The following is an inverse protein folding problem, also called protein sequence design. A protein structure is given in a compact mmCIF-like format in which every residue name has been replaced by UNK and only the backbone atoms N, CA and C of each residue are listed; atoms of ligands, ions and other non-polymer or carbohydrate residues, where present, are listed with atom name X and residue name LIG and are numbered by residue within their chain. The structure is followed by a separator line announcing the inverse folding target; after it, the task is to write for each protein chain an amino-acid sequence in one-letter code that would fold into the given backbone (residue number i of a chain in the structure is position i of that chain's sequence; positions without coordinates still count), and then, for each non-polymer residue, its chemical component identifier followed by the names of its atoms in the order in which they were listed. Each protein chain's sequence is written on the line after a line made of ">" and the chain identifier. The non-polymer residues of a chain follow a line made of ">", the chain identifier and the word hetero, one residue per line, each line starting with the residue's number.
data_IF_992334837224
#
_entry.id   IF_992334837224
#
_cell.length_a   1.000
_cell.length_b   1.000
_cell.length_c   1.000
_cell.angle_alpha   90.00
_cell.angle_beta   90.00
_cell.angle_gamma   90.00
#
_symmetry.space_group_name_H-M   'P 1'
#
loop_
_entity.id
_entity.type
_entity.pdbx_description
1 polymer ?
#
# COMPACT_ATOMS: atom_id res chain seq x y z
N UNK A 1 -21.52 -5.71 -0.01
CA UNK A 1 -21.49 -4.22 0.18
C UNK A 1 -20.52 -3.88 -0.45
N UNK A 2 -20.17 -2.59 -1.87
CA UNK A 2 -19.28 -1.89 -2.08
C UNK A 2 -19.40 -0.71 -0.46
N UNK A 3 -18.36 -0.06 -0.12
CA UNK A 3 -18.26 0.99 0.62
C UNK A 3 -17.35 1.87 0.11
N UNK A 4 -17.51 3.58 -0.01
CA UNK A 4 -16.67 4.12 -0.50
C UNK A 4 -15.84 4.29 0.62
N UNK A 5 -14.51 4.56 -0.27
CA UNK A 5 -13.26 4.74 0.87
C UNK A 5 -12.35 6.25 0.79
N UNK A 6 -13.62 6.78 -0.45
CA UNK A 6 -12.92 8.41 -0.56
C UNK A 6 -14.00 9.20 -0.35
N UNK A 7 -13.89 9.76 0.32
CA UNK A 7 -15.24 10.97 0.66
C UNK A 7 -15.24 11.96 -0.08
N UNK A 8 -14.58 12.19 -0.86
CA UNK A 8 -14.43 13.42 -1.76
C UNK A 8 -13.07 12.88 -3.04
N UNK A 9 -14.45 13.00 -4.20
CA UNK A 9 -13.21 12.90 -4.99
C UNK A 9 -12.29 14.06 -5.87
N UNK A 10 -12.73 15.12 -5.69
CA UNK A 10 -12.11 15.93 -5.65
C UNK A 10 -11.02 16.41 -5.02
N UNK A 11 -10.73 16.03 -4.06
CA UNK A 11 -10.06 15.89 -2.48
C UNK A 11 -8.71 14.78 -2.93
N UNK A 12 -7.57 15.51 -3.74
CA UNK A 12 -6.56 14.82 -4.10
C UNK A 12 -5.13 15.66 -2.99
N UNK A 13 -4.36 15.36 -2.57
CA UNK A 13 -3.15 15.92 -1.63
C UNK A 13 -2.51 16.59 -2.98
N UNK A 14 -1.66 17.80 -2.27
CA UNK A 14 -0.39 18.19 -3.23
C UNK A 14 0.71 17.80 -3.32
N UNK A 15 0.96 16.07 -2.67
CA UNK A 15 1.93 14.93 -3.11
C UNK A 15 1.43 14.41 -4.15
N UNK A 16 2.64 13.90 -4.87
CA UNK A 16 3.27 13.15 -5.75
C UNK A 16 2.20 11.54 -5.43
N UNK A 17 1.46 11.32 -6.67
CA UNK A 17 1.05 9.99 -6.48
C UNK A 17 1.94 9.14 -7.10
N UNK A 18 1.84 8.07 -6.09
CA UNK A 18 2.73 7.06 -6.30
C UNK A 18 1.97 5.63 -6.91
N UNK A 19 2.54 4.81 -8.03
CA UNK A 19 2.17 4.04 -8.83
C UNK A 19 3.17 2.54 -8.83
N UNK A 20 3.20 1.71 -8.43
CA UNK A 20 3.97 0.43 -8.10
C UNK A 20 3.00 -0.88 -8.67
N UNK A 21 4.17 -1.41 -9.55
CA UNK A 21 3.55 -3.35 -10.27
C UNK A 21 4.26 -4.32 -8.89
N UNK A 22 3.16 -5.10 -8.69
CA UNK A 22 4.52 -6.40 -8.26
C UNK A 22 4.71 -7.50 -9.29
N UNK A 23 5.88 -7.92 -9.53
CA UNK A 23 6.15 -8.68 -9.80
C UNK A 23 6.61 -9.78 -9.59
N UNK A 24 6.64 -11.02 -10.23
CA UNK A 24 7.09 -12.25 -9.95
C UNK A 24 9.04 -11.94 -10.87
N UNK A 25 10.03 -12.49 -10.25
CA UNK A 25 11.42 -12.77 -11.08
C UNK A 25 11.19 -13.03 -12.44
N UNK A 26 10.20 -13.58 -13.24
CA UNK A 26 10.00 -13.62 -14.33
C UNK A 26 9.51 -12.44 -15.18
N UNK A 27 8.90 -11.33 -14.85
CA UNK A 27 8.83 -10.24 -15.33
C UNK A 27 7.23 -10.50 -15.47
N UNK A 28 6.19 -11.52 -14.88
CA UNK A 28 5.05 -11.49 -14.17
C UNK A 28 4.41 -10.81 -13.34
N UNK A 29 3.62 -9.44 -14.29
CA UNK A 29 2.78 -8.60 -13.20
C UNK A 29 1.78 -9.59 -12.32
N UNK A 30 1.87 -9.38 -10.80
CA UNK A 30 0.87 -9.90 -10.00
C UNK A 30 0.00 -9.17 -9.71
N UNK A 31 0.07 -7.82 -9.25
CA UNK A 31 -0.69 -6.75 -8.77
C UNK A 31 0.11 -5.31 -8.89
N UNK A 32 -1.29 -5.00 -8.83
CA UNK A 32 -0.71 -3.21 -8.71
C UNK A 32 -0.65 -2.76 -7.26
N UNK A 33 -0.06 -1.37 -7.10
CA UNK A 33 -0.32 -1.10 -6.12
C UNK A 33 0.12 1.24 -6.22
N UNK A 34 -1.30 1.47 -5.77
CA UNK A 34 -1.75 2.91 -6.10
C UNK A 34 -1.92 3.70 -4.41
N UNK A 35 -1.07 4.32 -4.58
CA UNK A 35 -0.91 5.89 -3.36
C UNK A 35 -1.79 7.17 -3.77
N UNK A 36 -2.53 7.77 -4.01
CA UNK A 36 -3.28 8.97 -4.27
C UNK A 36 -3.59 9.55 -2.55
N UNK A 37 -1.94 10.16 -1.99
CA UNK A 37 -2.42 10.91 -1.24
C UNK A 37 -3.98 12.15 -0.73
N UNK A 38 -4.18 12.38 0.58
CA UNK A 38 -3.70 11.38 1.54
C UNK A 38 -4.53 10.28 1.60
N UNK A 39 -4.91 9.58 0.86
CA UNK A 39 -5.80 8.31 1.51
C UNK A 39 -4.32 6.69 1.32
N UNK A 40 -5.70 6.26 2.03
CA UNK A 40 -4.49 5.02 2.04
C UNK A 40 -3.70 4.08 0.77
N UNK A 41 -3.00 3.54 0.73
CA UNK A 41 -2.18 2.72 -0.21
C UNK A 41 -3.17 1.94 -0.76
N UNK A 42 -4.13 1.97 -2.47
CA UNK A 42 -4.72 0.75 -2.50
C UNK A 42 -4.07 -0.47 -3.37
N UNK A 43 -3.81 -1.49 -2.57
CA UNK A 43 -3.25 -2.40 -3.53
C UNK A 43 -4.35 -3.45 -3.72
N UNK A 44 -4.33 -4.01 -5.27
CA UNK A 44 -4.68 -4.84 -5.67
C UNK A 44 -4.39 -6.35 -5.29
N UNK A 45 -4.97 -7.44 -5.56
CA UNK A 45 -4.66 -9.14 -4.85
C UNK A 45 -3.00 -9.03 -5.15
N UNK A 46 -2.80 -9.16 -3.28
CA UNK A 46 -1.86 -9.33 -3.57
C UNK A 46 -1.32 -10.52 -2.78
N UNK A 47 -0.38 -11.45 -3.00
CA UNK A 47 -0.09 -12.88 -2.44
C UNK A 47 0.43 -12.40 -1.21
N UNK A 48 0.31 -13.13 0.06
CA UNK A 48 0.11 -12.74 1.59
C UNK A 48 1.78 -12.02 1.58
N UNK A 49 3.02 -12.77 1.05
CA UNK A 49 4.13 -12.38 1.00
C UNK A 49 4.94 -11.05 0.71
N UNK A 50 3.52 -10.76 -0.33
CA UNK A 50 3.64 -9.30 -1.11
C UNK A 50 3.89 -7.92 0.02
N UNK A 51 2.71 -8.13 0.98
CA UNK A 51 2.67 -7.13 2.32
C UNK A 51 3.84 -6.84 2.94
N UNK A 52 4.71 -7.51 3.01
CA UNK A 52 5.65 -7.10 3.77
C UNK A 52 7.18 -6.40 2.45
N UNK A 53 7.16 -6.51 1.37
CA UNK A 53 7.68 -5.86 0.37
C UNK A 53 6.77 -5.03 -0.30
N UNK A 54 5.96 -4.72 -0.20
CA UNK A 54 4.76 -3.34 -0.03
C UNK A 54 5.84 -2.33 0.83
N UNK A 55 5.51 -2.93 1.95
CA UNK A 55 6.12 -2.25 3.78
C UNK A 55 7.65 -1.62 2.79
N UNK A 56 8.51 -2.71 2.94
CA UNK A 56 9.82 -1.95 2.15
C UNK A 56 9.98 -1.16 1.41
N UNK A 57 9.39 -0.88 -0.20
CA UNK A 57 9.52 -0.17 -0.54
C UNK A 57 9.20 0.80 -0.74
N UNK A 58 7.53 1.05 0.13
CA UNK A 58 7.21 2.38 0.42
C UNK A 58 8.20 3.41 1.30
N UNK A 59 8.86 2.41 2.08
CA UNK A 59 9.68 2.89 3.34
C UNK A 59 10.94 3.45 2.62
N UNK A 60 11.63 2.12 1.76
CA UNK A 60 12.26 2.85 0.90
C UNK A 60 12.81 3.90 -0.16
N UNK A 61 11.42 4.13 -0.69
CA UNK A 61 11.00 5.29 -1.29
C UNK A 61 11.00 6.31 -0.44
N UNK A 62 10.72 6.28 0.71
CA UNK A 62 10.91 7.57 1.65
C UNK A 62 9.24 8.10 1.78
N UNK A 63 8.28 7.50 1.32
CA UNK A 63 6.74 7.35 1.39
C UNK A 63 6.32 7.32 2.68
N UNK A 64 5.20 7.87 3.35
CA UNK A 64 4.70 7.97 4.69
C UNK A 64 3.13 7.45 4.78
N UNK A 65 2.74 6.59 3.78
CA UNK A 65 0.80 6.57 3.85
C UNK A 65 0.28 6.32 5.23
N UNK A 66 -0.88 6.66 5.44
CA UNK A 66 -1.99 6.90 6.76
C UNK A 66 -2.35 4.97 6.82
N UNK A 67 -2.36 4.51 5.63
CA UNK A 67 -2.72 2.75 5.79
C UNK A 67 -2.19 2.45 4.25
N UNK A 68 -3.00 0.60 4.64
CA UNK A 68 -2.86 -0.07 3.14
C UNK A 68 -4.63 -0.61 3.17
N UNK A 69 -5.07 -0.87 2.38
CA UNK A 69 -6.30 -1.19 1.67
C UNK A 69 -6.25 -2.07 0.76
N UNK A 70 -5.93 -3.80 1.09
CA UNK A 70 -5.76 -5.00 0.38
C UNK A 70 -6.39 -6.07 0.70
N UNK A 71 -5.94 -6.96 0.58
CA UNK A 71 -6.30 -8.62 1.29
C UNK A 71 -6.02 -8.48 2.63
N UNK A 72 -7.19 -9.13 3.92
CA UNK A 72 -6.35 -8.89 5.35
C UNK A 72 -4.99 -9.45 4.98
N UNK A 73 -4.90 -11.17 4.69
CA UNK A 73 -3.41 -11.39 5.26
C UNK A 73 -2.36 -10.88 4.73
N UNK A 74 -2.28 -10.13 3.45
CA UNK A 74 -1.22 -8.77 3.20
C UNK A 74 -2.08 -8.02 4.03
N UNK A 75 -2.28 -7.34 3.90
CA UNK A 75 -2.39 -5.89 5.18
C UNK A 75 -1.77 -6.40 6.55
N UNK A 76 -2.34 -7.74 7.29
CA UNK A 76 -1.52 -7.65 8.44
C UNK A 76 0.19 -8.02 8.61
N UNK A 77 1.05 -8.16 6.74
CA UNK A 77 2.16 -9.00 6.56
C UNK A 77 2.79 -7.63 6.55
N UNK A 78 1.59 -6.24 6.08
CA UNK A 78 2.53 -5.07 5.90
C UNK A 78 2.17 -4.07 7.22
N UNK A 79 1.22 -4.70 8.26
CA UNK A 79 1.49 -3.57 9.61
C UNK A 79 2.93 -4.17 10.07
N UNK A 80 2.65 -5.30 10.28
CA UNK A 80 3.88 -5.85 10.92
C UNK A 80 5.29 -5.78 10.80
N UNK A 81 5.32 -5.60 9.22
CA UNK A 81 6.79 -5.09 8.61
C UNK A 81 7.34 -3.58 8.65
N UNK A 82 5.96 -2.70 8.41
CA UNK A 82 5.95 -1.54 8.52
C UNK A 82 6.41 -0.75 10.04
N UNK A 83 5.59 -1.55 10.83
CA UNK A 83 5.94 -1.36 12.63
C UNK A 83 7.58 -1.52 12.64
N UNK A 84 7.85 -2.27 12.10
CA UNK A 84 9.18 -2.86 12.45
C UNK A 84 10.65 -2.31 11.51
N UNK A 85 9.93 -1.30 10.78
CA UNK A 85 10.37 -0.26 9.95
C UNK A 85 10.70 0.99 10.45
N UNK A 86 10.00 1.36 10.78
CA UNK A 86 9.15 3.26 11.21
C UNK A 86 9.25 3.11 13.08
N UNK A 87 9.13 2.15 13.80
CA UNK A 87 8.20 2.30 14.36
C UNK A 87 7.00 2.42 15.40
N UNK A 88 6.21 2.24 13.63
CA UNK A 88 5.22 3.22 14.31
C UNK A 88 3.60 2.14 14.01
N UNK A 89 3.13 1.70 14.42
CA UNK A 89 2.17 1.10 14.14
C UNK A 89 0.88 1.94 13.23
N UNK A 90 0.83 1.25 12.41
CA UNK A 90 -0.26 1.76 11.35
C UNK A 90 -1.85 1.61 11.73
N UNK A 91 -2.41 2.41 11.49
CA UNK A 91 -3.91 1.74 11.47
C UNK A 91 -4.77 1.26 10.60
#
# INVERSE_FOLDING_TARGET
>A
MARNVCGDPARYGTETPYFATYEEADGTVRGLALWTPPYAVLAGPLPESAGAALAETLHGAGLRPGGVLTTPEAAEEYAKRWTSLTGTPLR
#
